data_IF_348622190899
#
_entry.id   IF_348622190899
#
_cell.length_a   1.000
_cell.length_b   1.000
_cell.length_c   1.000
_cell.angle_alpha   90.00
_cell.angle_beta   90.00
_cell.angle_gamma   90.00
#
_symmetry.space_group_name_H-M   'P 1'
#
loop_
_entity.id
_entity.type
_entity.pdbx_description
1 polymer ?
#
# COMPACT_ATOMS: atom_id res chain seq x y z
N UNK A 1 7.06 -4.15 3.81
CA UNK A 1 7.71 -2.72 4.31
C UNK A 1 6.53 -1.65 4.65
N UNK A 2 6.73 -1.30 6.01
CA UNK A 2 5.58 -0.49 6.94
C UNK A 2 5.63 1.39 6.01
N UNK A 3 4.71 1.28 5.45
CA UNK A 3 4.02 2.53 5.70
C UNK A 3 2.77 3.39 6.94
N UNK A 4 2.85 2.65 7.92
CA UNK A 4 2.18 3.16 8.76
C UNK A 4 2.11 4.83 8.91
N UNK A 5 1.13 5.64 9.15
CA UNK A 5 0.72 6.56 9.03
C UNK A 5 1.47 7.71 8.21
N UNK A 6 0.38 8.27 6.95
CA UNK A 6 0.76 9.11 6.17
C UNK A 6 1.24 10.46 6.50
N UNK A 7 1.32 10.46 7.80
CA UNK A 7 2.08 12.31 8.57
C UNK A 7 1.69 12.62 9.45
N UNK A 8 1.85 13.72 9.88
CA UNK A 8 1.77 14.09 11.40
C UNK A 8 0.15 13.94 12.01
N UNK A 9 -0.61 13.96 11.08
CA UNK A 9 -1.53 14.21 10.88
C UNK A 9 -1.95 12.87 11.15
N UNK A 10 -2.48 12.12 12.31
CA UNK A 10 -2.80 10.79 12.80
C UNK A 10 -4.35 10.13 12.33
N UNK A 11 -4.99 10.83 11.46
CA UNK A 11 -6.36 10.71 10.92
C UNK A 11 -6.06 9.95 10.00
N UNK A 12 -7.64 9.19 9.66
CA UNK A 12 -7.63 7.97 8.60
C UNK A 12 -7.64 9.02 7.20
N UNK A 13 -7.29 8.63 6.07
CA UNK A 13 -8.06 8.90 4.71
C UNK A 13 -9.12 9.17 4.54
N UNK A 14 -9.31 10.23 4.06
CA UNK A 14 -11.22 10.65 3.88
C UNK A 14 -12.01 10.43 5.33
N UNK A 15 -11.35 10.31 6.33
CA UNK A 15 -12.26 9.76 7.54
C UNK A 15 -12.30 8.28 7.66
N UNK A 16 -12.11 7.46 6.84
CA UNK A 16 -11.87 5.56 6.21
C UNK A 16 -10.68 4.98 6.35
N UNK A 17 -10.69 4.45 7.76
CA UNK A 17 -9.85 3.70 7.79
C UNK A 17 -9.26 2.28 6.90
N UNK A 18 -10.47 1.83 6.01
CA UNK A 18 -10.41 1.25 4.98
C UNK A 18 -9.57 1.55 4.00
N UNK A 19 -9.15 2.91 3.75
CA UNK A 19 -8.71 3.41 2.83
C UNK A 19 -7.29 3.46 3.54
N UNK A 20 -6.93 3.34 4.26
CA UNK A 20 -5.42 3.61 5.18
C UNK A 20 -4.39 2.48 4.88
N UNK A 21 -3.73 3.27 3.90
CA UNK A 21 -2.64 1.96 3.60
C UNK A 21 -1.26 2.12 4.47
N UNK A 22 -1.29 0.76 4.63
CA UNK A 22 -0.09 0.41 5.68
C UNK A 22 1.24 0.27 5.21
N UNK A 23 0.89 -0.90 4.38
CA UNK A 23 2.39 -1.57 4.01
C UNK A 23 2.44 -2.23 2.13
N UNK A 24 3.16 -2.31 1.71
CA UNK A 24 3.43 -3.39 0.54
C UNK A 24 5.07 -3.86 0.78
N UNK A 25 4.53 -5.81 0.36
CA UNK A 25 5.69 -6.36 -0.06
C UNK A 25 5.32 -6.41 -1.14
N UNK A 26 6.79 -7.70 -1.41
CA UNK A 26 6.96 -8.06 -2.54
C UNK A 26 8.28 -9.37 -2.52
N UNK A 27 7.68 -10.39 -3.13
CA UNK A 27 8.93 -11.24 -2.41
C UNK A 27 8.87 -13.06 -3.11
N UNK A 28 9.65 -13.66 -3.66
CA UNK A 28 9.66 -14.65 -4.60
C UNK A 28 8.73 -15.78 -3.43
N UNK A 29 8.34 -16.63 -4.06
CA UNK A 29 7.08 -17.25 -3.60
C UNK A 29 8.55 -18.34 -2.64
N UNK A 30 8.58 -18.56 -1.61
CA UNK A 30 9.17 -19.68 -1.21
C UNK A 30 9.01 -20.90 -1.55
N UNK A 31 10.03 -21.83 -1.92
CA UNK A 31 9.71 -23.37 -3.05
C UNK A 31 9.57 -23.04 -4.21
N UNK A 32 9.60 -21.84 -4.92
CA UNK A 32 8.82 -21.67 -6.30
C UNK A 32 9.29 -20.56 -6.95
N UNK A 33 10.42 -20.84 -7.61
CA UNK A 33 10.78 -19.14 -8.27
C UNK A 33 10.12 -18.78 -9.20
N UNK A 34 9.30 -19.45 -10.10
CA UNK A 34 8.44 -18.70 -10.95
C UNK A 34 7.26 -17.91 -10.87
N UNK A 35 6.94 -18.06 -9.32
CA UNK A 35 5.92 -17.19 -8.46
C UNK A 35 6.32 -16.12 -7.43
N UNK A 36 5.85 -15.37 -7.43
CA UNK A 36 5.85 -13.96 -6.84
C UNK A 36 4.62 -13.99 -5.55
N UNK A 37 4.73 -13.06 -4.13
CA UNK A 37 4.16 -13.06 -3.47
C UNK A 37 4.14 -11.23 -3.75
N UNK A 38 2.94 -10.65 -3.73
CA UNK A 38 2.66 -9.53 -3.55
C UNK A 38 1.69 -9.08 -2.22
N UNK A 39 1.78 -7.94 -1.66
CA UNK A 39 0.81 -8.19 -0.28
C UNK A 39 0.56 -6.27 0.03
N UNK A 40 -0.24 -6.27 -0.24
CA UNK A 40 -1.30 -4.70 0.40
C UNK A 40 -1.68 -5.00 1.70
N UNK A 41 -1.20 -4.34 2.11
CA UNK A 41 -1.80 -4.17 4.09
C UNK A 41 -2.50 -2.80 3.97
N UNK A 42 -3.82 -2.83 4.56
CA UNK A 42 -4.80 -1.98 4.72
C UNK A 42 -5.61 -1.90 5.61
N UNK A 43 -6.23 -1.05 6.27
CA UNK A 43 -7.04 -1.02 7.25
C UNK A 43 -6.58 -1.11 8.65
N UNK A 44 -5.85 -0.38 9.45
CA UNK A 44 -5.23 -1.03 10.63
C UNK A 44 -6.80 -1.19 11.64
N UNK A 45 -7.08 -2.31 12.89
CA UNK A 45 -7.64 -2.40 13.56
C UNK A 45 -7.94 -1.55 14.76
N UNK A 46 -7.15 -0.03 14.54
CA UNK A 46 -7.45 0.98 15.67
C UNK A 46 -6.48 2.21 15.02
N UNK A 47 -7.24 2.98 15.48
CA UNK A 47 -6.74 4.47 15.08
C UNK A 47 -6.06 5.21 16.38
N UNK A 48 -5.17 6.23 16.02
CA UNK A 48 -4.11 7.25 17.45
C UNK A 48 -5.09 8.23 17.62
N UNK A 49 -5.72 8.75 16.54
CA UNK A 49 -6.31 9.93 16.61
C UNK A 49 -7.65 9.88 16.15
N UNK A 50 -9.01 9.79 16.79
CA UNK A 50 -8.77 9.43 18.39
C UNK A 50 -8.58 7.77 18.54
N UNK A 51 -7.49 7.90 19.36
CA UNK A 51 -7.48 6.32 19.77
C UNK A 51 -8.68 5.51 20.45
N UNK A 52 -8.90 4.48 19.26
CA UNK A 52 -9.76 3.31 19.38
C UNK A 52 -9.82 2.70 18.44
N UNK A 53 -10.75 1.43 18.55
CA UNK A 53 -11.02 0.46 17.33
C UNK A 53 -11.74 0.98 16.54
N UNK A 54 -11.22 0.68 15.00
CA UNK A 54 -11.78 0.87 13.76
C UNK A 54 -13.16 -0.08 13.20
N UNK A 55 -13.82 0.13 12.21
CA UNK A 55 -14.83 -0.79 11.70
C UNK A 55 -14.72 -2.39 11.72
N UNK A 56 -15.79 -2.84 11.99
CA UNK A 56 -15.61 -4.29 12.25
C UNK A 56 -15.46 -5.18 10.23
N UNK A 57 -16.05 -3.66 9.49
CA UNK A 57 -16.27 -4.45 8.27
C UNK A 57 -14.60 -4.15 7.25
N UNK A 58 -14.09 -5.59 7.37
CA UNK A 58 -12.35 -5.43 6.59
C UNK A 58 -12.57 -4.33 5.00
N UNK A 59 -12.91 -4.48 4.74
CA UNK A 59 -12.96 -3.69 2.91
C UNK A 59 -14.36 -2.71 2.86
N UNK A 60 -13.80 -1.59 2.13
CA UNK A 60 -14.74 -0.73 1.68
C UNK A 60 -15.70 -1.31 1.14
N UNK A 61 -16.64 -1.30 0.39
CA UNK A 61 -17.27 -1.88 -0.95
C UNK A 61 -17.71 -1.01 -2.50
N UNK A 62 -17.69 0.60 -1.74
CA UNK A 62 -17.62 1.43 -2.19
C UNK A 62 -16.07 2.11 -2.52
N UNK A 63 -14.83 0.90 -2.16
CA UNK A 63 -13.37 1.62 -2.68
C UNK A 63 -12.76 0.29 -3.48
N UNK A 64 -11.68 0.91 -4.37
CA UNK A 64 -10.61 0.23 -5.19
C UNK A 64 -9.45 0.21 -4.71
N UNK A 65 -8.25 -0.92 -4.65
CA UNK A 65 -7.25 -1.28 -4.09
C UNK A 65 -6.77 -2.01 -4.96
N UNK A 66 -5.25 -1.06 -5.53
CA UNK A 66 -4.55 -1.27 -6.33
C UNK A 66 -3.30 -1.55 -6.05
N UNK A 67 -2.60 -2.44 -6.93
CA UNK A 67 -1.18 -3.01 -6.85
C UNK A 67 -0.74 -2.41 -8.37
N UNK A 68 0.34 -1.42 -8.42
CA UNK A 68 0.88 -1.03 -9.66
C UNK A 68 1.93 -1.25 -9.95
N UNK A 69 2.36 -1.30 -11.44
CA UNK A 69 3.76 -2.28 -11.63
C UNK A 69 4.31 -1.17 -12.90
N UNK A 70 5.40 -0.92 -12.73
CA UNK A 70 6.13 -0.06 -14.04
C UNK A 70 7.25 -1.29 -14.66
N UNK A 71 7.22 -1.19 -15.66
CA UNK A 71 7.96 -2.26 -16.23
C UNK A 71 8.92 -2.02 -16.98
N UNK A 72 9.18 -0.50 -17.17
CA UNK A 72 9.95 -0.38 -18.57
C UNK A 72 10.71 1.43 -17.78
N UNK A 73 10.58 2.05 -16.76
CA UNK A 73 11.72 3.20 -16.85
C UNK A 73 10.85 3.89 -15.63
N UNK A 74 9.18 3.88 -16.46
CA UNK A 74 9.40 5.62 -16.87
C UNK A 74 8.23 6.22 -14.86
N UNK A 75 8.04 5.19 -14.33
CA UNK A 75 7.30 5.36 -13.17
C UNK A 75 5.67 5.77 -13.53
N UNK A 76 5.52 5.03 -14.70
CA UNK A 76 3.89 4.98 -15.08
C UNK A 76 3.70 3.87 -14.84
N UNK A 77 2.34 3.20 -14.72
CA UNK A 77 2.03 1.50 -14.65
C UNK A 77 1.72 0.92 -15.75
N UNK A 78 2.12 0.16 -16.50
CA UNK A 78 2.14 -0.72 -17.49
C UNK A 78 1.28 -1.89 -17.08
N UNK A 79 1.24 -1.76 -15.89
CA UNK A 79 0.33 -3.21 -15.15
C UNK A 79 -0.35 -2.92 -13.65
N UNK A 80 -1.84 -3.17 -13.55
CA UNK A 80 -2.23 -2.94 -12.75
C UNK A 80 -3.03 -4.22 -12.10
N UNK A 81 -3.50 -4.63 -11.00
CA UNK A 81 -4.09 -5.32 -10.17
C UNK A 81 -5.15 -4.30 -9.12
N UNK A 82 -6.37 -4.70 -9.99
CA UNK A 82 -7.53 -3.74 -9.27
C UNK A 82 -8.09 -4.76 -8.19
N UNK A 83 -8.31 -4.63 -6.92
CA UNK A 83 -9.33 -5.66 -6.05
C UNK A 83 -10.36 -4.66 -6.12
N UNK A 84 -11.22 -4.88 -6.21
CA UNK A 84 -12.98 -4.66 -5.50
C UNK A 84 -13.32 -5.69 -4.52
N UNK A 85 -14.23 -4.91 -3.73
CA UNK A 85 -14.92 -5.87 -2.60
C UNK A 85 -16.41 -5.80 -2.65
N UNK A 86 -17.11 -6.75 -2.50
CA UNK A 86 -18.55 -7.01 -2.21
C UNK A 86 -19.47 -6.43 -1.47
N UNK A 87 -20.72 -5.59 -0.84
CA UNK A 87 -20.84 -5.16 0.13
C UNK A 87 -21.17 -6.57 1.12
N UNK A 88 -20.85 -6.43 2.22
CA UNK A 88 -21.34 -7.29 3.18
C UNK A 88 -22.31 -7.81 3.45
N UNK A 89 -22.70 -9.12 3.42
CA UNK A 89 -24.27 -9.82 3.57
C UNK A 89 -23.99 -10.72 4.88
N UNK A 90 -24.95 -10.54 6.17
CA UNK A 90 -24.07 -11.30 6.58
C UNK A 90 -22.75 -11.77 7.37
N UNK A 91 -22.52 -10.98 7.48
CA UNK A 91 -20.94 -10.50 8.00
C UNK A 91 -19.60 -11.50 6.98
N UNK A 92 -20.06 -11.91 5.53
CA UNK A 92 -19.41 -12.17 4.48
C UNK A 92 -19.17 -11.31 3.15
N UNK A 93 -17.93 -11.11 2.53
CA UNK A 93 -17.69 -10.33 1.81
C UNK A 93 -17.06 -11.26 1.01
N UNK A 94 -17.16 -10.53 -0.25
CA UNK A 94 -16.31 -11.28 -1.59
C UNK A 94 -15.23 -10.29 -1.88
N UNK A 95 -14.04 -10.53 -2.82
CA UNK A 95 -13.50 -9.77 -3.37
C UNK A 95 -13.56 -10.46 -4.89
N UNK A 96 -13.32 -9.10 -5.83
CA UNK A 96 -12.78 -9.56 -7.38
C UNK A 96 -11.55 -8.78 -7.58
N UNK A 97 -10.42 -9.84 -8.24
CA UNK A 97 -9.36 -9.22 -8.96
C UNK A 97 -9.36 -9.34 -10.41
N UNK A 98 -9.13 -7.85 -10.78
CA UNK A 98 -9.06 -7.57 -12.36
C UNK A 98 -7.51 -7.33 -12.43
N UNK A 99 -6.89 -7.49 -13.80
CA UNK A 99 -5.71 -7.29 -14.58
C UNK A 99 -5.95 -6.74 -15.30
N UNK A 100 -5.37 -5.51 -15.12
CA UNK A 100 -4.98 -4.34 -16.59
C UNK A 100 -4.16 -3.82 -16.94
N UNK A 101 -4.01 -3.96 -18.40
CA UNK A 101 -2.24 -3.75 -18.95
C UNK A 101 -2.29 -2.87 -19.59
N UNK A 102 -1.56 -2.16 -20.05
CA UNK A 102 -1.00 -1.16 -20.65
C UNK A 102 -1.58 0.60 -20.16
N UNK A 103 -2.17 1.21 -21.18
CA UNK A 103 -2.37 2.65 -21.03
C UNK A 103 -3.41 2.63 -19.80
N UNK A 104 -4.41 1.82 -20.12
CA UNK A 104 -5.38 1.89 -19.09
C UNK A 104 -5.04 1.27 -17.35
N UNK A 105 -3.73 0.53 -17.61
CA UNK A 105 -2.88 0.38 -16.14
C UNK A 105 -2.35 1.47 -15.52
N UNK A 106 -2.31 3.07 -16.39
CA UNK A 106 -1.87 4.23 -15.98
C UNK A 106 -2.84 5.25 -15.24
N UNK A 107 -3.84 5.03 -15.51
CA UNK A 107 -5.21 5.63 -15.15
C UNK A 107 -6.11 5.20 -13.76
N UNK A 108 -7.24 5.67 -13.46
CA UNK A 108 -7.54 4.73 -12.20
C UNK A 108 -9.55 4.07 -12.85
N UNK A 109 -9.50 4.16 -14.14
CA UNK A 109 -10.44 3.64 -14.89
C UNK A 109 -10.82 2.42 -14.28
N UNK A 110 -11.85 1.48 -13.76
CA UNK A 110 -11.89 0.38 -14.10
C UNK A 110 -12.34 -0.62 -15.19
N UNK A 111 -10.82 -1.32 -14.95
CA UNK A 111 -10.67 -2.14 -16.60
C UNK A 111 -10.06 -3.44 -16.49
N UNK A 112 -10.04 -4.11 -17.52
CA UNK A 112 -9.33 -5.27 -17.34
C UNK A 112 -10.13 -6.72 -17.54
N UNK A 113 -9.75 -8.06 -17.40
CA UNK A 113 -9.89 -8.91 -17.01
C UNK A 113 -9.91 -9.44 -16.07
N UNK A 114 -10.89 -9.83 -15.57
CA UNK A 114 -11.00 -10.77 -14.11
C UNK A 114 -9.93 -11.87 -14.09
N UNK A 115 -9.40 -11.68 -12.87
CA UNK A 115 -8.45 -13.47 -12.82
C UNK A 115 -8.64 -13.86 -11.53
N UNK A 116 -9.50 -13.31 -10.58
CA UNK A 116 -10.02 -13.97 -9.47
C UNK A 116 -11.50 -13.79 -9.26
N UNK A 117 -12.27 -14.21 -9.16
CA UNK A 117 -13.50 -13.82 -8.82
C UNK A 117 -14.66 -14.34 -7.76
N UNK A 118 -15.68 -13.69 -7.01
CA UNK A 118 -16.00 -14.20 -5.75
C UNK A 118 -15.22 -14.76 -4.47
N UNK A 119 -14.05 -14.49 -4.27
CA UNK A 119 -12.59 -14.89 -3.13
C UNK A 119 -13.54 -14.57 -2.13
N UNK A 120 -13.69 -15.51 -1.62
CA UNK A 120 -13.99 -15.51 -0.03
C UNK A 120 -12.66 -13.97 0.66
N UNK A 121 -13.55 -13.03 1.52
CA UNK A 121 -12.87 -12.33 2.63
C UNK A 121 -12.85 -13.77 4.13
N UNK A 122 -11.90 -13.82 4.48
CA UNK A 122 -11.15 -14.56 5.46
C UNK A 122 -11.68 -13.27 6.63
N UNK A 123 -12.64 -13.00 7.31
CA UNK A 123 -12.83 -12.34 9.01
C UNK A 123 -12.71 -12.96 10.37
N UNK A 124 -12.35 -14.05 10.05
CA UNK A 124 -12.02 -14.79 11.34
C UNK A 124 -10.58 -15.40 11.55
N UNK A 125 -9.69 -16.61 12.26
CA UNK A 125 -8.52 -17.53 12.14
C UNK A 125 -8.54 -18.39 11.01
N UNK A 126 -9.97 -18.98 10.39
CA UNK A 126 -9.72 -19.35 9.59
C UNK A 126 -9.07 -18.85 8.15
N UNK A 127 -8.41 -19.70 7.33
CA UNK A 127 -8.01 -18.56 5.96
C UNK A 127 -8.63 -19.38 5.29
N UNK A 128 -8.86 -18.79 4.23
CA UNK A 128 -9.48 -18.91 2.97
C UNK A 128 -9.22 -18.60 1.62
N UNK A 129 -8.44 -19.36 0.78
CA UNK A 129 -7.27 -18.79 -0.15
C UNK A 129 -7.95 -19.99 -1.55
N UNK A 130 -8.71 -18.47 -2.08
CA UNK A 130 -9.14 -19.02 -3.62
C UNK A 130 -7.57 -19.15 -4.30
N UNK A 131 -7.92 -20.30 -4.97
CA UNK A 131 -7.05 -20.52 -6.17
C UNK A 131 -7.55 -20.20 -7.80
N UNK A 132 -6.86 -19.51 -8.67
CA UNK A 132 -7.45 -19.36 -9.92
C UNK A 132 -6.63 -19.40 -11.22
N UNK A 133 -6.30 -20.72 -11.83
CA UNK A 133 -5.18 -20.56 -12.95
C UNK A 133 -4.14 -20.54 -12.05
N UNK A 134 -3.04 -19.91 -12.65
CA UNK A 134 -2.07 -19.97 -11.80
C UNK A 134 -1.80 -18.59 -10.95
N UNK A 135 -3.03 -18.10 -10.61
CA UNK A 135 -3.11 -17.58 -9.08
C UNK A 135 -3.60 -17.96 -8.22
N UNK A 136 -3.08 -17.14 -6.58
CA UNK A 136 -3.33 -17.68 -5.45
C UNK A 136 -3.86 -16.15 -4.90
N UNK A 137 -5.19 -15.96 -4.36
CA UNK A 137 -5.67 -15.10 -3.74
C UNK A 137 -6.63 -15.01 -2.27
N UNK A 138 -5.69 -14.19 -1.33
CA UNK A 138 -6.01 -13.73 -0.25
C UNK A 138 -6.47 -12.63 0.41
N UNK A 139 -7.78 -12.60 1.29
CA UNK A 139 -7.78 -11.20 0.88
C UNK A 139 -8.53 -11.35 3.22
N UNK A 140 -8.33 -10.45 4.03
CA UNK A 140 -9.09 -10.24 5.53
C UNK A 140 -7.82 -9.89 6.46
N UNK A 141 -8.48 -10.25 7.69
CA UNK A 141 -7.72 -9.65 8.79
C UNK A 141 -6.33 -10.26 9.06
N UNK A 142 -5.44 -9.64 9.65
CA UNK A 142 -3.84 -10.41 9.79
C UNK A 142 -3.76 -9.81 10.81
N UNK A 143 -2.59 -9.87 12.14
CA UNK A 143 -1.81 -9.18 13.27
C UNK A 143 -1.24 -8.57 12.33
N UNK A 144 -0.86 -7.49 12.72
CA UNK A 144 -0.47 -6.06 12.09
C UNK A 144 1.06 -6.65 12.04
N UNK A 145 2.27 -6.50 11.04
CA UNK A 145 3.50 -6.99 11.21
C UNK A 145 4.06 -5.39 11.70
N UNK A 146 3.66 -4.36 11.70
CA UNK A 146 4.40 -2.94 12.20
C UNK A 146 4.64 -3.28 13.87
N UNK A 147 5.61 -2.87 14.04
CA UNK A 147 5.80 -2.85 15.72
C UNK A 147 6.59 -1.36 16.32
N UNK A 148 6.29 -0.60 16.83
CA UNK A 148 6.16 1.22 17.38
C UNK A 148 6.30 1.16 18.55
N UNK A 149 6.98 1.08 19.31
CA UNK A 149 6.64 2.18 20.62
C UNK A 149 6.37 3.13 20.73
N UNK A 150 5.25 3.68 20.16
CA UNK A 150 4.42 4.80 20.02
C UNK A 150 4.62 5.94 20.82
N UNK A 151 4.61 5.58 21.95
CA UNK A 151 5.13 6.81 23.63
C UNK A 151 6.39 7.05 23.72
N UNK A 152 7.25 6.03 23.38
CA UNK A 152 8.73 6.34 23.03
C UNK A 152 9.19 7.16 22.33
N UNK A 153 8.12 7.00 21.29
CA UNK A 153 8.83 7.94 19.88
C UNK A 153 8.07 9.50 20.16
N UNK A 154 6.75 9.35 21.21
CA UNK A 154 6.14 10.52 21.00
C UNK A 154 7.31 11.68 22.19
N UNK A 155 8.18 10.48 23.01
CA UNK A 155 9.03 11.20 24.31
C UNK A 155 10.48 11.31 23.98
N UNK A 156 10.39 11.68 23.23
CA UNK A 156 12.08 11.99 22.63
C UNK A 156 13.03 10.86 22.32
N UNK A 157 12.23 10.15 21.70
CA UNK A 157 12.70 8.86 21.37
C UNK A 157 13.18 8.06 22.87
N UNK A 158 12.61 8.29 23.46
CA UNK A 158 13.01 7.43 25.18
C UNK A 158 11.75 6.45 25.17
N UNK A 159 12.58 5.02 24.63
CA UNK A 159 11.74 3.78 24.36
C UNK A 159 10.96 3.26 25.45
N UNK A 160 9.76 2.95 26.25
CA UNK A 160 9.44 1.76 26.97
C UNK A 160 9.80 0.89 26.88
N UNK A 161 9.90 0.14 25.19
CA UNK A 161 9.64 -1.48 24.88
C UNK A 161 8.26 -1.52 24.86
N UNK A 162 7.64 -0.86 24.97
CA UNK A 162 6.05 -1.22 24.63
C UNK A 162 5.47 -1.11 23.03
N UNK A 163 5.06 -2.32 23.00
CA UNK A 163 4.92 -2.25 20.57
C UNK A 163 2.96 -2.23 21.18
N UNK A 164 2.67 -0.82 20.39
CA UNK A 164 1.36 -0.49 20.09
C UNK A 164 0.74 -1.64 19.48
N UNK A 165 1.58 -1.93 18.63
CA UNK A 165 0.47 -2.84 17.30
C UNK A 165 0.83 -4.46 17.27
N UNK A 166 1.60 -5.24 19.12
CA UNK A 166 1.07 -6.42 19.13
C UNK A 166 0.07 -6.92 19.57
N UNK A 167 -0.89 -6.30 19.53
CA UNK A 167 -2.65 -7.11 19.69
C UNK A 167 -3.53 -6.49 18.30
N UNK A 168 -2.80 -5.86 17.69
CA UNK A 168 -3.65 -5.57 16.07
C UNK A 168 -3.13 -6.02 15.05
N UNK A 169 -4.51 -5.74 14.31
CA UNK A 169 -4.75 -6.71 13.06
C UNK A 169 -4.67 -5.39 11.92
N UNK A 170 -4.22 -5.78 10.77
CA UNK A 170 -4.64 -5.10 9.39
C UNK A 170 -5.65 -6.05 8.55
N UNK A 171 -5.92 -5.01 7.54
CA UNK A 171 -6.38 -5.91 6.36
C UNK A 171 -5.56 -5.91 5.40
N UNK A 172 -5.16 -7.87 5.24
CA UNK A 172 -4.15 -8.07 3.90
C UNK A 172 -4.78 -8.69 2.76
N UNK A 173 -4.12 -7.88 1.50
CA UNK A 173 -4.66 -8.06 0.35
C UNK A 173 -3.59 -9.26 -0.33
N UNK A 174 -3.59 -10.40 -0.49
CA UNK A 174 -2.15 -11.04 -0.79
C UNK A 174 -2.86 -11.67 -2.10
N UNK A 175 -2.02 -11.39 -3.29
CA UNK A 175 -1.90 -12.00 -4.46
C UNK A 175 -0.78 -13.03 -4.76
N UNK A 176 -0.48 -14.05 -4.89
CA UNK A 176 0.19 -15.10 -5.84
C UNK A 176 0.38 -14.71 -7.31
N UNK A 177 1.28 -14.79 -7.63
CA UNK A 177 1.23 -14.51 -9.33
C UNK A 177 2.35 -15.15 -10.01
N UNK A 178 2.13 -15.91 -10.87
CA UNK A 178 3.56 -15.89 -11.72
C UNK A 178 4.11 -14.99 -12.26
N UNK A 179 5.67 -15.10 -12.38
CA UNK A 179 6.57 -14.21 -12.78
C UNK A 179 6.59 -13.60 -14.11
N UNK A 180 5.75 -14.27 -15.06
CA UNK A 180 5.70 -14.08 -16.50
C UNK A 180 4.96 -13.20 -16.25
N UNK A 181 3.38 -13.14 -15.65
CA UNK A 181 2.79 -11.40 -15.71
C UNK A 181 3.27 -10.00 -14.99
N UNK A 182 4.42 -10.27 -13.87
CA UNK A 182 5.23 -8.94 -13.66
C UNK A 182 5.63 -8.87 -14.48
N UNK A 183 6.66 -8.95 -15.52
CA UNK A 183 7.37 -8.77 -16.24
C UNK A 183 9.07 -9.87 -16.36
N UNK A 184 10.01 -8.99 -17.32
CA UNK A 184 10.92 -9.78 -17.16
C UNK A 184 12.62 -9.69 -16.93
N UNK A 185 12.36 -8.72 -16.35
CA UNK A 185 13.19 -7.83 -15.57
C UNK A 185 12.62 -7.48 -13.97
N UNK A 186 13.66 -6.48 -13.77
CA UNK A 186 13.38 -5.61 -12.38
C UNK A 186 12.20 -4.93 -12.47
N UNK A 187 11.46 -4.50 -11.63
CA UNK A 187 10.11 -4.26 -11.63
C UNK A 187 10.04 -2.72 -10.50
N UNK A 188 8.98 -2.11 -10.55
CA UNK A 188 8.97 -0.76 -9.97
C UNK A 188 7.33 -0.71 -9.44
N UNK A 189 7.32 -1.14 -8.11
CA UNK A 189 5.92 -1.43 -7.49
C UNK A 189 5.59 -0.26 -6.50
N UNK A 190 4.20 0.19 -6.47
CA UNK A 190 3.64 0.90 -5.80
C UNK A 190 2.20 0.56 -5.63
N UNK A 191 1.30 0.62 -4.43
CA UNK A 191 0.10 0.57 -3.70
C UNK A 191 -0.89 1.56 -3.87
N UNK A 192 -2.01 2.46 -4.02
CA UNK A 192 -3.12 2.86 -3.93
C UNK A 192 -4.46 2.58 -3.31
N UNK A 193 -4.91 3.20 -3.12
CA UNK A 193 -6.39 2.91 -2.04
C UNK A 193 -7.18 4.43 -3.12
N UNK A 194 -8.66 3.79 -4.16
CA UNK A 194 -9.25 4.91 -4.39
C UNK A 194 -10.84 5.02 -3.89
N UNK A 195 -11.35 5.70 -3.23
CA UNK A 195 -12.39 6.51 -3.05
C UNK A 195 -13.30 6.31 -4.40
N UNK A 196 -14.99 5.87 -3.74
CA UNK A 196 -15.70 7.07 -4.95
C UNK A 196 -15.93 8.38 -4.76
N UNK A 197 -15.48 9.17 -6.03
CA UNK A 197 -16.07 10.21 -6.14
C UNK A 197 -17.15 11.09 -6.61
N UNK A 198 -17.39 12.26 -5.87
CA UNK A 198 -18.57 12.84 -6.16
C UNK A 198 -19.54 12.58 -7.82
N UNK A 199 -18.17 12.43 -8.76
CA UNK A 199 -18.89 12.68 -10.02
C UNK A 199 -18.99 11.45 -10.44
N UNK A 200 -18.95 9.75 -9.92
CA UNK A 200 -19.18 8.72 -10.77
C UNK A 200 -17.76 8.32 -11.01
N UNK A 201 -16.53 9.12 -10.35
CA UNK A 201 -15.42 8.23 -10.94
C UNK A 201 -14.92 8.09 -9.54
N UNK A 202 -13.30 8.01 -9.51
CA UNK A 202 -12.29 7.69 -8.36
C UNK A 202 -12.00 8.61 -8.09
N UNK A 203 -11.20 8.78 -6.90
CA UNK A 203 -10.44 9.67 -5.89
C UNK A 203 -9.52 8.70 -5.26
N UNK A 204 -8.54 9.41 -5.41
CA UNK A 204 -6.74 8.81 -5.09
C UNK A 204 -6.92 9.55 -3.42
N UNK A 205 -6.67 8.10 -2.60
CA UNK A 205 -6.82 8.43 -0.94
C UNK A 205 -5.64 8.70 -0.21
N UNK A 206 -4.95 7.25 -0.34
CA UNK A 206 -3.35 6.58 -0.20
C UNK A 206 -2.68 6.31 -1.30
N UNK A 207 -1.69 6.50 -1.53
CA UNK A 207 -0.30 5.89 -1.82
C UNK A 207 0.93 5.33 -1.46
N UNK A 208 1.50 4.58 -1.45
CA UNK A 208 2.77 4.61 -1.46
C UNK A 208 3.87 3.13 -1.40
N UNK A 209 5.43 3.29 -1.72
CA UNK A 209 5.49 1.67 -1.67
C UNK A 209 6.79 1.88 -0.81
N UNK A 210 7.50 2.97 -0.35
CA UNK A 210 8.52 2.47 0.83
C UNK A 210 7.86 3.38 2.19
N UNK A 211 8.86 3.02 3.04
CA UNK A 211 8.23 3.92 4.53
C UNK A 211 8.05 5.24 4.71
N UNK A 212 6.95 5.41 5.46
CA UNK A 212 6.62 6.63 6.25
C UNK A 212 7.63 7.92 5.18
N UNK A 213 7.38 7.87 3.95
CA UNK A 213 7.98 8.85 2.80
C UNK A 213 6.98 10.12 2.98
N UNK A 214 5.48 10.29 2.90
CA UNK A 214 4.65 11.10 3.32
C UNK A 214 4.78 11.84 4.90
N UNK A 215 5.41 11.18 5.41
CA UNK A 215 6.22 12.08 7.09
C UNK A 215 6.48 13.34 6.78
N UNK A 216 7.88 13.22 5.85
CA UNK A 216 8.59 14.42 5.38
C UNK A 216 8.00 15.47 4.54
N UNK A 217 6.75 15.47 4.04
CA UNK A 217 5.79 16.45 3.36
C UNK A 217 4.87 16.97 4.15
N UNK A 218 5.32 17.58 5.69
CA UNK A 218 3.88 17.80 6.32
C UNK A 218 2.66 18.65 5.38
N UNK A 219 3.12 19.77 4.95
CA UNK A 219 2.53 20.91 3.65
C UNK A 219 2.49 20.56 2.70
N UNK A 220 2.97 19.51 1.81
CA UNK A 220 2.61 19.18 0.47
C UNK A 220 1.69 17.76 0.36
N UNK A 221 1.22 16.77 1.68
CA UNK A 221 1.04 15.44 2.04
C UNK A 221 -0.04 15.07 0.71
N UNK A 222 -1.74 15.89 1.08
CA UNK A 222 -2.54 15.38 0.25
C UNK A 222 -2.02 15.69 -1.44
N UNK A 223 -1.02 16.86 -1.71
CA UNK A 223 -0.80 16.91 -3.07
C UNK A 223 0.18 15.81 -3.18
N UNK A 224 0.82 15.32 -2.55
CA UNK A 224 1.61 14.23 -3.07
C UNK A 224 0.91 13.07 -2.80
N UNK A 225 -0.22 12.50 -1.78
CA UNK A 225 -0.72 11.25 -1.83
C UNK A 225 -1.93 11.60 -3.06
N UNK A 226 -2.14 12.59 -3.63
CA UNK A 226 -3.10 12.37 -4.42
C UNK A 226 -2.38 12.52 -6.30
N UNK A 227 -0.87 12.83 -6.35
CA UNK A 227 -0.70 12.31 -7.58
C UNK A 227 0.04 10.84 -7.70
N UNK A 228 1.05 11.08 -8.77
CA UNK A 228 1.68 9.60 -9.16
C UNK A 228 3.35 9.86 -9.39
N UNK A 229 3.76 8.65 -8.97
CA UNK A 229 5.43 8.43 -9.05
C UNK A 229 5.97 9.29 -9.77
N UNK A 230 5.43 9.10 -11.43
CA UNK A 230 6.10 9.48 -12.09
C UNK A 230 6.06 11.56 -12.17
N UNK A 231 5.23 11.93 -10.60
CA UNK A 231 5.41 13.39 -10.89
C UNK A 231 5.99 13.79 -9.20
N UNK A 232 6.84 12.67 -8.80
CA UNK A 232 7.01 12.63 -7.55
C UNK A 232 8.53 13.76 -7.18
N UNK A 233 8.74 14.40 -8.41
CA UNK A 233 10.39 15.12 -8.65
C UNK A 233 9.95 16.27 -7.95
N UNK A 234 8.86 16.57 -7.98
CA UNK A 234 8.19 18.02 -7.49
C UNK A 234 8.57 18.28 -5.84
N UNK A 235 8.85 17.12 -5.31
CA UNK A 235 8.62 16.99 -4.14
C UNK A 235 10.25 16.90 -3.21
N UNK A 236 10.95 16.79 -3.85
CA UNK A 236 12.64 16.53 -3.66
C UNK A 236 13.23 17.73 -3.04
N UNK A 237 12.54 19.07 -3.80
CA UNK A 237 13.02 20.26 -2.19
C UNK A 237 12.70 20.09 -1.31
N UNK A 238 10.97 19.67 -0.65
CA UNK A 238 10.60 19.35 0.48
C UNK A 238 10.98 18.33 1.11
N UNK A 239 10.88 17.41 0.74
CA UNK A 239 12.33 16.28 1.39
C UNK A 239 13.75 17.03 1.74
N UNK A 240 14.13 17.27 1.04
CA UNK A 240 15.33 18.05 0.84
C UNK A 240 15.65 18.55 2.35
N UNK A 241 14.23 19.52 2.56
CA UNK A 241 14.01 20.18 3.39
C UNK A 241 14.17 20.02 4.85
N UNK A 242 13.00 19.01 4.88
CA UNK A 242 12.87 18.19 6.06
C UNK A 242 14.28 17.57 6.59
N UNK A 243 14.89 16.74 5.58
CA UNK A 243 16.29 16.40 5.58
C UNK A 243 17.25 17.11 6.86
N UNK A 244 17.18 18.45 6.03
CA UNK A 244 18.21 19.57 6.40
C UNK A 244 17.62 19.66 7.79
N UNK A 245 16.64 20.45 8.20
CA UNK A 245 15.55 20.47 9.50
C UNK A 245 16.13 19.73 10.41
N UNK A 246 15.37 18.05 10.52
CA UNK A 246 15.40 17.16 11.36
C UNK A 246 16.83 16.20 11.07
N UNK A 247 17.17 15.75 9.98
CA UNK A 247 18.10 14.84 9.85
C UNK A 247 19.86 15.46 9.69
N UNK A 248 19.95 16.88 9.89
CA UNK A 248 21.47 17.87 9.88
C UNK A 248 22.57 17.50 8.46
N UNK A 249 21.50 17.16 7.69
CA UNK A 249 22.24 17.03 6.56
C UNK A 249 22.80 18.23 5.73
N UNK A 250 23.55 18.37 5.26
CA UNK A 250 23.71 19.68 4.27
C UNK A 250 22.93 19.93 3.17
N UNK A 251 22.61 21.06 2.87
CA UNK A 251 21.75 21.28 1.28
C UNK A 251 22.33 20.50 0.36
N UNK A 252 23.33 20.47 0.12
CA UNK A 252 23.43 19.29 -1.19
C UNK A 252 23.61 17.61 -0.51
N UNK A 253 23.52 17.46 0.61
CA UNK A 253 23.19 15.92 1.18
C UNK A 253 22.31 15.52 0.94
N UNK A 254 21.05 16.73 1.60
CA UNK A 254 19.66 16.36 1.29
C UNK A 254 19.42 16.19 0.54
N UNK A 255 19.21 17.16 -0.68
CA UNK A 255 18.79 16.84 -2.01
C UNK A 255 19.28 16.06 -3.13
N UNK A 256 20.39 15.20 -2.68
CA UNK A 256 20.92 14.27 -2.89
C UNK A 256 20.58 12.98 -2.88
N UNK A 257 20.14 13.09 -0.80
CA UNK A 257 19.28 12.04 -0.63
C UNK A 257 17.80 12.18 -1.04
N UNK A 258 17.35 13.52 -0.65
CA UNK A 258 16.18 13.45 -1.37
C UNK A 258 15.77 12.62 -3.14
N UNK A 259 16.69 12.93 -3.82
CA UNK A 259 16.37 12.63 -4.91
C UNK A 259 16.92 10.85 -5.25
N UNK A 260 17.26 10.23 -3.90
CA UNK A 260 17.36 8.65 -4.23
C UNK A 260 15.83 8.06 -3.17
N UNK A 261 14.91 8.80 -2.71
CA UNK A 261 13.69 8.68 -2.05
C UNK A 261 12.51 9.14 -3.09
N UNK A 262 12.91 9.66 -4.10
CA UNK A 262 11.66 9.59 -4.91
C UNK A 262 12.36 9.13 -6.44
N UNK A 263 11.62 8.89 -7.18
CA UNK A 263 9.94 8.49 -7.15
C UNK A 263 9.69 6.95 -6.02
N UNK A 264 8.29 7.45 -5.66
CA UNK A 264 8.18 6.86 -4.35
C UNK A 264 7.38 5.51 -5.16
N UNK A 265 8.66 4.20 -5.22
CA UNK A 265 8.56 2.82 -5.86
C UNK A 265 9.62 2.04 -5.42
N UNK A 266 8.61 0.99 -5.05
CA UNK A 266 9.77 -0.28 -4.48
C UNK A 266 10.14 -0.94 -5.98
N UNK A 267 11.34 -1.03 -6.24
CA UNK A 267 12.11 -2.15 -6.70
C UNK A 267 12.12 -3.40 -6.10
N UNK A 268 11.60 -4.60 -7.20
CA UNK A 268 11.34 -5.69 -7.03
C UNK A 268 11.84 -6.58 -8.02
N UNK A 269 13.11 -7.30 -7.75
CA UNK A 269 13.41 -8.35 -8.63
C UNK A 269 13.00 -9.67 -8.22
N UNK A 270 12.44 -10.57 -9.14
CA UNK A 270 12.05 -11.77 -8.79
C UNK A 270 12.75 -12.71 -8.71
N UNK A 271 13.90 -12.55 -9.49
CA UNK A 271 15.47 -12.88 -9.66
C UNK A 271 16.14 -13.25 -8.27
N UNK A 272 16.25 -12.51 -7.82
CA UNK A 272 16.95 -12.03 -6.01
C UNK A 272 16.05 -12.53 -4.68
N UNK A 273 16.92 -12.86 -4.15
CA UNK A 273 16.34 -12.97 -2.73
C UNK A 273 15.52 -11.43 -2.21
N UNK A 274 14.29 -11.79 -1.32
CA UNK A 274 13.65 -10.50 -0.47
C UNK A 274 14.45 -9.75 0.21
N UNK A 275 14.93 -8.42 -0.14
CA UNK A 275 16.10 -7.27 0.59
C UNK A 275 15.09 -6.50 1.30
#
# INVERSE_FOLDING_TARGET
>A
MSHHYSGPDFGFPLGNAQLDFTDLYAFPKPGDSEKSILIMNVHPSAGESPPGPTTIEPFAPAAMYELKIDTDGDAVADIAYQVRFSPSGDGAQTATVRRVDGAQAAGTDEGGHIIVERAPVSTGREVRITKAGEYRFFAGWRSDPFFCDVEGAKNNLRFTGDDFFADKDVCSIVLEVPNSALGMKEIRLWARTLAAGDGGGWTQAERGARPAQAVLLPEERDAYLAGEPAEDGRFIAAFAHALEHTGGYSPAEARRVAGTLLPDVLFYDPTRPAS
#
